data_IF_250124806985
#
_entry.id   IF_250124806985
#
_cell.length_a   1.000
_cell.length_b   1.000
_cell.length_c   1.000
_cell.angle_alpha   90.00
_cell.angle_beta   90.00
_cell.angle_gamma   90.00
#
_symmetry.space_group_name_H-M   'P 1'
#
loop_
_entity.id
_entity.type
_entity.pdbx_description
1 polymer ?
#
# COMPACT_ATOMS: atom_id res chain seq x y z
N UNK A 1 -16.61 -4.80 -4.26
CA UNK A 1 -15.47 -5.22 -5.24
C UNK A 1 -14.52 -6.32 -4.66
N UNK A 2 -14.16 -7.50 -5.64
CA UNK A 2 -12.67 -8.51 -5.74
C UNK A 2 -11.67 -7.98 -5.58
N UNK A 3 -10.50 -8.47 -4.74
CA UNK A 3 -9.52 -7.82 -4.82
C UNK A 3 -8.35 -9.05 -5.99
N UNK A 4 -8.39 -8.73 -6.98
CA UNK A 4 -8.11 -9.66 -7.79
C UNK A 4 -6.48 -9.98 -7.54
N UNK A 5 -6.08 -11.00 -6.62
CA UNK A 5 -5.03 -11.30 -6.31
C UNK A 5 -4.31 -12.72 -7.62
N UNK A 6 -2.80 -12.33 -7.94
CA UNK A 6 -2.12 -13.37 -8.70
C UNK A 6 -1.89 -14.24 -7.89
N UNK A 7 -0.91 -15.24 -8.11
CA UNK A 7 -0.36 -16.52 -7.40
C UNK A 7 0.68 -16.17 -6.36
N UNK A 8 0.98 -14.95 -6.37
CA UNK A 8 2.24 -14.51 -5.86
C UNK A 8 1.17 -13.39 -4.92
N UNK A 9 0.09 -13.26 -4.37
CA UNK A 9 -0.53 -12.42 -3.69
C UNK A 9 -0.17 -11.38 -4.12
N UNK A 10 0.32 -10.80 -5.67
CA UNK A 10 0.11 -9.39 -6.30
C UNK A 10 -1.54 -8.97 -6.58
N UNK A 11 -1.72 -8.02 -6.12
CA UNK A 11 -2.65 -7.27 -7.04
C UNK A 11 -2.67 -7.05 -7.87
N UNK A 12 -3.42 -7.37 -9.20
CA UNK A 12 -3.84 -6.62 -10.30
C UNK A 12 -4.49 -5.15 -10.28
N UNK A 13 -3.75 -3.93 -10.59
CA UNK A 13 -4.48 -3.14 -10.44
C UNK A 13 -5.14 -2.48 -11.82
N UNK A 14 -6.46 -2.51 -11.61
CA UNK A 14 -7.22 -2.07 -12.86
C UNK A 14 -7.24 -0.55 -12.91
N UNK A 15 -6.12 -0.15 -13.92
CA UNK A 15 -6.07 1.56 -13.74
C UNK A 15 -7.25 1.97 -14.89
N UNK A 16 -7.59 3.13 -14.84
CA UNK A 16 -8.88 3.10 -16.27
C UNK A 16 -7.88 4.11 -17.55
N UNK A 17 -6.72 3.72 -17.28
CA UNK A 17 -5.59 4.31 -18.63
C UNK A 17 -3.96 3.99 -18.13
N UNK A 18 -3.54 3.18 -18.62
CA UNK A 18 -1.81 3.00 -18.85
C UNK A 18 -0.72 4.24 -18.82
N UNK A 19 -1.77 5.38 -19.73
CA UNK A 19 -0.92 6.62 -19.62
C UNK A 19 -1.32 7.38 -18.45
N UNK A 20 -2.28 7.18 -17.36
CA UNK A 20 -2.30 7.91 -16.62
C UNK A 20 -2.68 6.86 -14.94
N UNK A 21 -1.34 5.96 -14.87
CA UNK A 21 -1.50 4.83 -14.25
C UNK A 21 -1.97 5.36 -12.47
N UNK A 22 -3.17 5.56 -12.40
CA UNK A 22 -3.98 5.74 -11.25
C UNK A 22 -5.40 4.95 -11.07
N UNK A 23 -5.75 4.27 -9.98
CA UNK A 23 -6.89 3.93 -9.36
C UNK A 23 -7.49 4.26 -8.31
N UNK A 24 -9.15 4.72 -8.41
CA UNK A 24 -9.31 5.23 -7.17
C UNK A 24 -10.45 4.04 -6.78
N UNK A 25 -10.60 3.80 -5.41
CA UNK A 25 -11.33 2.55 -4.97
C UNK A 25 -11.84 3.23 -3.64
N UNK A 26 -13.58 3.57 -3.61
CA UNK A 26 -14.46 3.64 -3.07
C UNK A 26 -14.95 2.58 -1.98
N UNK A 27 -13.50 1.68 -1.32
CA UNK A 27 -14.22 0.69 -0.94
C UNK A 27 -15.04 0.56 0.54
N UNK A 28 -15.87 -0.49 0.17
CA UNK A 28 -16.91 -0.81 1.65
C UNK A 28 -16.68 -2.35 2.32
N UNK A 29 -15.48 -2.49 3.07
CA UNK A 29 -14.75 -3.31 3.86
C UNK A 29 -15.66 -3.99 4.05
N UNK A 30 -17.32 -3.72 4.09
CA UNK A 30 -18.43 -4.88 4.26
C UNK A 30 -18.77 -5.84 3.19
N UNK A 31 -18.27 -5.43 1.96
CA UNK A 31 -18.54 -6.42 1.07
C UNK A 31 -17.59 -7.38 0.74
N UNK A 32 -16.29 -7.27 1.59
CA UNK A 32 -15.36 -8.65 2.28
C UNK A 32 -15.09 -9.63 2.84
N UNK A 33 -15.11 -10.47 3.63
CA UNK A 33 -15.50 -11.66 4.22
C UNK A 33 -14.37 -11.02 5.68
N UNK A 34 -15.54 -10.83 6.38
CA UNK A 34 -14.55 -10.62 7.71
C UNK A 34 -14.28 -9.03 8.05
N UNK A 35 -15.23 -8.36 7.17
CA UNK A 35 -14.39 -6.85 6.68
C UNK A 35 -12.93 -6.45 6.91
N UNK A 36 -12.50 -7.48 6.15
CA UNK A 36 -10.66 -7.13 5.96
C UNK A 36 -10.49 -7.44 4.47
N UNK A 37 -9.70 -6.86 4.21
CA UNK A 37 -9.19 -6.82 2.61
C UNK A 37 -7.69 -7.92 3.38
N UNK A 38 -7.47 -9.10 2.21
CA UNK A 38 -6.38 -10.00 2.49
C UNK A 38 -5.17 -9.52 2.22
N UNK A 39 -4.19 -10.19 2.83
CA UNK A 39 -2.78 -9.11 2.42
C UNK A 39 -2.02 -9.74 1.35
N UNK A 40 -2.03 -8.60 0.70
CA UNK A 40 -1.23 -8.22 -0.29
C UNK A 40 -0.03 -7.46 -0.83
N UNK A 41 0.00 -7.30 -1.67
CA UNK A 41 1.18 -6.04 -2.47
C UNK A 41 1.14 -5.99 -4.35
N UNK A 42 1.64 -4.51 -4.28
CA UNK A 42 1.75 -4.30 -5.71
C UNK A 42 2.62 -3.60 -5.96
N UNK A 43 3.26 -3.08 -7.03
CA UNK A 43 4.29 -2.45 -7.69
C UNK A 43 4.07 -0.88 -7.08
N UNK A 44 2.71 -0.50 -6.89
CA UNK A 44 2.08 1.18 -6.67
C UNK A 44 2.51 1.22 -5.80
N UNK A 45 2.13 2.73 -5.51
CA UNK A 45 1.87 3.49 -3.94
C UNK A 45 0.53 3.56 -3.60
N UNK A 46 0.16 3.32 -2.55
CA UNK A 46 -1.42 3.15 -1.96
C UNK A 46 -1.79 4.48 -0.75
N UNK A 47 -2.67 5.01 -1.16
CA UNK A 47 -2.88 5.96 0.02
C UNK A 47 -4.34 5.68 0.80
N UNK A 48 -4.37 4.97 1.61
CA UNK A 48 -5.92 4.69 2.37
C UNK A 48 -6.43 5.87 3.37
N UNK A 49 -7.52 6.38 3.23
CA UNK A 49 -8.13 7.67 4.22
C UNK A 49 -9.31 6.48 4.58
N UNK A 50 -9.25 6.84 6.84
CA UNK A 50 -10.11 5.95 7.35
C UNK A 50 -11.19 7.59 7.41
N UNK A 51 -12.22 7.20 6.87
CA UNK A 51 -13.85 8.43 6.29
C UNK A 51 -14.31 8.14 8.07
N UNK A 52 -14.05 7.06 8.76
CA UNK A 52 -14.89 7.14 10.12
C UNK A 52 -14.74 5.79 10.64
N UNK A 53 -15.10 5.51 11.82
CA UNK A 53 -14.13 4.58 12.59
C UNK A 53 -12.98 3.80 12.80
N UNK A 54 -12.33 3.12 13.06
CA UNK A 54 -10.92 2.87 13.17
C UNK A 54 -10.88 1.67 11.88
N UNK A 55 -9.59 1.47 11.30
CA UNK A 55 -8.70 0.23 10.52
C UNK A 55 -7.72 0.00 11.34
N UNK A 56 -7.35 -0.89 11.27
CA UNK A 56 -6.08 -1.38 11.61
C UNK A 56 -5.58 -1.89 10.31
N UNK A 57 -4.38 -1.29 9.98
CA UNK A 57 -3.66 -1.13 8.57
C UNK A 57 -2.61 -1.76 9.04
N UNK A 58 -1.84 -3.57 8.57
CA UNK A 58 -1.34 -4.17 9.07
C UNK A 58 -0.08 -4.17 7.88
N UNK A 59 0.54 -4.15 8.33
CA UNK A 59 2.40 -3.57 7.10
C UNK A 59 3.51 -4.73 7.66
N UNK A 60 3.60 -5.98 7.06
CA UNK A 60 4.09 -6.93 7.78
C UNK A 60 3.73 -7.08 9.16
N UNK A 61 4.43 -7.00 10.34
CA UNK A 61 4.31 -7.37 11.32
C UNK A 61 3.79 -6.24 12.69
N UNK A 62 3.73 -4.99 11.68
CA UNK A 62 3.01 -3.98 12.51
C UNK A 62 1.50 -3.68 12.22
N UNK A 63 1.08 -3.33 13.37
CA UNK A 63 -0.54 -2.96 12.94
C UNK A 63 -0.70 -1.23 13.33
N UNK A 64 -1.16 -1.14 12.44
CA UNK A 64 -1.41 0.82 12.67
C UNK A 64 -3.12 0.96 12.74
N UNK A 65 -3.30 1.74 13.77
CA UNK A 65 -4.49 1.61 14.02
C UNK A 65 -4.63 3.37 13.29
N UNK A 66 -5.79 3.35 12.29
CA UNK A 66 -5.97 5.10 11.80
C UNK A 66 -7.50 5.20 12.59
N UNK A 67 -7.36 6.31 13.35
CA UNK A 67 -8.79 7.24 13.70
C UNK A 67 -9.30 7.92 12.34
N UNK A 68 -10.63 8.17 12.58
CA UNK A 68 -11.61 8.91 11.74
C UNK A 68 -10.39 10.22 11.42
N UNK A 69 -10.50 10.30 9.85
CA UNK A 69 -9.65 11.46 9.30
C UNK A 69 -8.06 11.25 8.91
N UNK A 70 -7.87 10.64 9.69
CA UNK A 70 -6.35 9.65 9.23
C UNK A 70 -6.23 9.21 8.45
N UNK A 71 -4.91 9.46 7.16
CA UNK A 71 -4.52 8.48 6.41
C UNK A 71 -3.75 8.18 6.67
N UNK A 72 -3.06 6.98 5.68
CA UNK A 72 -1.55 6.25 5.18
C UNK A 72 -1.20 6.07 4.03
N UNK A 73 0.11 6.55 3.27
CA UNK A 73 0.78 6.36 2.59
C UNK A 73 1.43 4.83 2.88
N UNK A 74 1.20 4.03 1.70
CA UNK A 74 2.04 2.29 2.05
C UNK A 74 2.83 2.92 0.74
N UNK A 75 4.03 2.30 0.79
CA UNK A 75 5.07 2.48 0.01
C UNK A 75 5.44 0.86 -0.73
N UNK A 76 6.01 1.48 -1.99
CA UNK A 76 5.64 0.42 -3.19
C UNK A 76 6.31 -0.96 -3.03
N UNK A 77 5.87 -2.37 -3.36
CA UNK A 77 6.37 -3.80 -3.02
C UNK A 77 6.03 -3.77 -1.16
N UNK A 78 5.23 -3.28 -0.74
CA UNK A 78 5.03 -3.48 0.70
C UNK A 78 3.62 -4.60 1.12
N UNK A 79 4.14 -5.53 2.06
CA UNK A 79 2.89 -6.70 2.04
C UNK A 79 2.13 -6.22 3.24
N UNK A 80 0.59 -6.01 2.87
CA UNK A 80 -0.54 -4.83 3.41
C UNK A 80 -1.76 -6.06 3.76
N UNK A 81 -2.33 -5.19 4.76
CA UNK A 81 -3.23 -5.77 4.72
C UNK A 81 -4.37 -4.90 5.15
N UNK A 82 -5.67 -4.81 5.24
CA UNK A 82 -6.56 -3.75 6.09
C UNK A 82 -8.21 -4.33 6.82
N UNK A 83 -8.26 -4.38 7.78
CA UNK A 83 -9.47 -3.93 8.41
C UNK A 83 -10.29 -3.31 9.48
N UNK A 84 -11.42 -3.26 9.58
CA UNK A 84 -12.15 -2.86 10.70
C UNK A 84 -11.50 -3.36 11.96
N UNK A 85 -11.77 -2.51 12.33
CA UNK A 85 -11.67 -2.83 14.00
C UNK A 85 -12.77 -2.70 15.26
N UNK A 86 -13.84 -1.05 15.16
CA UNK A 86 -14.52 -1.02 15.78
C UNK A 86 -15.78 -1.72 15.69
N UNK A 87 -16.03 -2.70 15.17
CA UNK A 87 -17.53 -3.47 14.97
C UNK A 87 -18.92 -2.87 14.72
N UNK A 88 -18.70 -1.69 14.22
CA UNK A 88 -19.74 -0.94 13.54
C UNK A 88 -19.90 -1.36 11.77
N UNK A 89 -20.52 -0.80 11.77
CA UNK A 89 -20.96 -1.51 9.94
C UNK A 89 -19.56 -0.23 9.57
N UNK A 90 -19.04 -1.35 8.71
CA UNK A 90 -17.96 -0.65 8.00
C UNK A 90 -18.73 0.37 7.02
N UNK A 91 -17.60 1.75 7.18
CA UNK A 91 -18.21 2.49 5.80
C UNK A 91 -16.69 2.37 4.96
N UNK A 92 -17.32 3.59 3.90
CA UNK A 92 -16.66 4.20 2.21
C UNK A 92 -14.78 4.25 3.20
N UNK A 93 -13.92 3.66 2.78
CA UNK A 93 -12.58 3.38 2.77
C UNK A 93 -12.10 3.83 1.63
N UNK A 94 -12.04 5.06 1.12
CA UNK A 94 -11.52 5.80 -0.36
C UNK A 94 -10.16 5.43 -0.16
N UNK A 95 -9.48 4.97 -1.17
CA UNK A 95 -7.89 5.00 -1.60
C UNK A 95 -7.54 5.17 -3.08
N UNK A 96 -6.33 5.57 -3.15
CA UNK A 96 -5.67 5.46 -4.36
C UNK A 96 -4.64 4.98 -4.26
N UNK A 97 -4.49 3.91 -5.89
CA UNK A 97 -3.33 2.87 -5.81
C UNK A 97 -2.74 3.59 -7.22
N UNK A 98 -1.62 4.15 -7.15
CA UNK A 98 -1.30 4.92 -8.18
C UNK A 98 0.60 3.92 -8.40
N UNK A 99 1.11 4.23 -9.66
CA UNK A 99 2.64 4.25 -10.10
C UNK A 99 3.12 5.95 -9.63
N UNK A 100 4.34 6.07 -9.48
CA UNK A 100 4.86 7.29 -9.71
C UNK A 100 5.11 8.06 -11.00
N UNK A 101 4.82 7.61 -12.05
CA UNK A 101 4.63 7.34 -13.27
C UNK A 101 2.79 8.95 -13.32
N UNK A 102 2.33 8.44 -12.89
CA UNK A 102 1.04 9.32 -12.79
C UNK A 102 1.06 10.70 -12.10
N UNK A 103 2.38 11.18 -11.45
CA UNK A 103 3.08 12.23 -11.07
C UNK A 103 4.27 13.04 -12.20
N UNK A 104 4.72 11.88 -12.58
CA UNK A 104 6.00 12.21 -13.65
C UNK A 104 6.66 11.40 -14.25
N UNK A 105 6.94 11.29 -15.76
CA UNK A 105 7.50 10.45 -15.94
C UNK A 105 9.12 9.98 -15.75
N UNK A 106 9.47 8.68 -15.42
CA UNK A 106 10.41 7.64 -14.95
C UNK A 106 11.91 8.06 -15.49
N UNK A 107 11.75 9.15 -16.30
CA UNK A 107 12.99 9.38 -17.25
C UNK A 107 13.00 11.19 -16.89
N UNK A 108 12.13 11.58 -16.39
CA UNK A 108 11.98 13.27 -15.79
C UNK A 108 13.15 13.14 -14.73
N UNK A 109 13.13 14.62 -14.69
CA UNK A 109 14.32 14.71 -13.27
C UNK A 109 13.45 15.10 -12.46
N UNK A 110 12.23 15.62 -12.36
CA UNK A 110 10.96 15.33 -10.99
C UNK A 110 11.18 13.85 -10.56
N UNK A 111 11.38 12.91 -11.42
CA UNK A 111 10.53 11.32 -10.78
C UNK A 111 12.17 11.13 -9.94
N UNK A 112 13.23 10.92 -10.92
CA UNK A 112 14.48 10.77 -10.07
C UNK A 112 15.14 11.63 -9.00
N UNK A 113 14.71 13.31 -8.98
CA UNK A 113 14.93 13.50 -7.84
C UNK A 113 14.30 13.55 -6.80
N UNK A 114 12.59 13.75 -6.76
CA UNK A 114 11.71 13.39 -5.75
C UNK A 114 10.94 12.21 -5.57
N UNK A 115 10.34 11.29 -6.52
CA UNK A 115 9.88 10.28 -6.43
C UNK A 115 10.45 9.52 -6.09
N UNK A 116 11.80 8.88 -6.27
CA UNK A 116 12.73 7.82 -6.59
C UNK A 116 12.59 7.29 -5.34
N UNK A 117 13.68 8.06 -4.80
CA UNK A 117 14.59 8.61 -3.50
C UNK A 117 13.32 7.96 -2.09
N UNK A 118 11.92 8.08 -2.49
CA UNK A 118 11.10 8.06 -1.60
C UNK A 118 10.65 6.18 -1.96
N UNK A 119 10.29 6.08 -3.08
CA UNK A 119 9.85 4.62 -3.50
C UNK A 119 10.98 3.65 -3.43
N UNK A 120 12.56 4.28 -3.22
CA UNK A 120 13.48 3.16 -3.00
C UNK A 120 14.05 3.29 -1.48
N UNK A 121 12.93 3.97 -0.76
CA UNK A 121 13.68 3.89 0.98
C UNK A 121 13.01 2.84 1.21
N UNK A 122 13.85 1.69 1.65
CA UNK A 122 13.12 0.44 2.16
C UNK A 122 13.40 0.73 4.21
N UNK A 123 13.67 1.84 4.39
CA UNK A 123 13.77 2.31 5.77
C UNK A 123 12.22 3.03 6.10
N UNK A 124 11.03 3.07 4.84
CA UNK A 124 9.85 4.25 5.12
C UNK A 124 8.92 2.86 4.42
N UNK A 125 8.41 1.88 5.13
CA UNK A 125 7.52 1.51 4.46
C UNK A 125 6.09 2.21 4.25
N UNK A 126 5.52 2.86 4.75
CA UNK A 126 4.51 3.57 5.18
C UNK A 126 5.12 4.95 5.56
N UNK A 127 3.71 5.91 5.61
CA UNK A 127 3.76 7.03 6.35
C UNK A 127 2.38 7.41 7.09
N UNK A 128 2.38 7.79 8.18
CA UNK A 128 0.72 7.91 8.66
C UNK A 128 0.61 9.62 8.56
N UNK A 129 -0.67 10.09 7.89
CA UNK A 129 -1.25 11.47 8.12
C UNK A 129 -1.71 11.70 9.22
N UNK A 130 -1.83 11.84 10.32
CA UNK A 130 -2.77 11.94 11.30
C UNK A 130 -3.67 13.46 10.94
N UNK A 131 -4.69 13.29 11.09
CA UNK A 131 -6.11 14.58 10.85
C UNK A 131 -5.61 16.02 11.66
N UNK A 132 -4.63 15.33 13.15
CA UNK A 132 -4.57 17.30 13.98
C UNK A 132 -3.52 17.91 13.43
N UNK A 133 -2.34 17.05 12.77
CA UNK A 133 -0.85 17.54 12.47
C UNK A 133 -1.07 18.37 11.17
N UNK A 134 -0.63 19.56 11.23
CA UNK A 134 -0.59 20.92 10.67
C UNK A 134 -0.26 20.62 8.65
N UNK A 135 1.01 19.51 9.04
CA UNK A 135 1.74 19.79 7.67
C UNK A 135 1.04 18.86 7.15
N UNK A 136 0.36 17.39 7.58
CA UNK A 136 -0.64 16.56 6.99
C UNK A 136 -1.91 16.85 6.95
N UNK A 137 -2.23 18.15 7.56
CA UNK A 137 -4.09 18.21 6.85
C UNK A 137 -3.81 18.58 5.73
N UNK A 138 -2.52 19.45 4.70
CA UNK A 138 -2.48 19.55 3.81
C UNK A 138 -2.50 18.41 3.05
N UNK A 139 -1.86 17.44 3.20
CA UNK A 139 -1.61 16.51 2.41
C UNK A 139 -3.06 15.58 2.26
N UNK A 140 -4.14 15.35 3.46
CA UNK A 140 -5.62 15.28 3.85
C UNK A 140 -6.53 15.98 2.82
N UNK A 141 -6.23 17.47 2.57
CA UNK A 141 -7.04 18.04 1.77
C UNK A 141 -6.72 17.87 0.35
N UNK A 142 -5.35 17.91 0.09
CA UNK A 142 -5.28 17.20 -1.04
C UNK A 142 -5.91 15.07 -1.60
N UNK A 143 -5.97 14.69 -0.70
CA UNK A 143 -6.36 13.77 -1.11
C UNK A 143 -8.20 13.82 -0.98
N UNK A 144 -8.69 14.60 -0.21
CA UNK A 144 -10.25 14.76 -0.51
C UNK A 144 -10.41 15.59 -1.83
N UNK A 145 -9.32 16.62 -2.44
CA UNK A 145 -9.77 16.47 -3.60
C UNK A 145 -9.30 15.67 -4.76
N UNK A 146 -8.47 14.91 -4.58
CA UNK A 146 -8.15 13.80 -5.34
C UNK A 146 -9.26 12.73 -5.71
N UNK A 147 -10.03 12.46 -4.31
CA UNK A 147 -11.24 11.41 -4.18
C UNK A 147 -11.97 12.20 -5.06
N UNK A 148 -12.78 13.77 -4.65
CA UNK A 148 -13.64 14.23 -6.01
C UNK A 148 -13.56 13.86 -6.97
N UNK A 149 -12.45 14.83 -7.45
CA UNK A 149 -11.93 14.45 -9.22
C UNK A 149 -12.34 13.03 -9.92
N UNK A 150 -11.94 12.45 -8.66
CA UNK A 150 -11.29 10.89 -9.55
C UNK A 150 -13.02 10.10 -9.66
N UNK A 151 -14.28 10.29 -8.72
CA UNK A 151 -15.44 10.21 -8.76
C UNK A 151 -15.96 11.03 -10.09
N UNK A 152 -16.01 12.23 -10.34
CA UNK A 152 -16.28 12.94 -10.73
C UNK A 152 -16.11 12.91 -12.00
N UNK A 153 -14.58 13.29 -12.76
CA UNK A 153 -13.89 12.44 -13.62
C UNK A 153 -13.94 13.89 -14.56
N UNK A 154 -14.11 15.24 -13.98
CA UNK A 154 -14.80 16.37 -14.40
C UNK A 154 -13.47 17.10 -15.81
N UNK A 155 -13.86 17.53 -16.68
CA UNK A 155 -12.60 18.16 -17.61
C UNK A 155 -11.31 18.36 -16.84
N UNK A 156 -10.66 17.57 -17.64
CA UNK A 156 -9.07 18.18 -16.70
C UNK A 156 -8.66 17.20 -15.29
N UNK A 157 -9.59 16.29 -15.25
CA UNK A 157 -9.45 15.85 -14.14
C UNK A 157 -7.94 15.10 -13.69
N UNK A 158 -7.59 14.43 -14.56
CA UNK A 158 -6.08 13.87 -14.81
C UNK A 158 -4.82 15.44 -14.22
N UNK A 159 -5.07 16.42 -14.61
CA UNK A 159 -4.11 17.26 -14.44
C UNK A 159 -4.59 17.88 -12.84
N UNK A 160 -5.68 17.92 -12.71
CA UNK A 160 -6.25 18.43 -10.95
C UNK A 160 -5.41 16.99 -10.39
N UNK A 161 -5.66 15.82 -10.64
CA UNK A 161 -5.17 14.19 -10.12
C UNK A 161 -3.59 14.93 -9.65
N UNK A 162 -2.89 14.94 -10.80
CA UNK A 162 -1.33 15.25 -10.81
C UNK A 162 -0.83 16.26 -10.28
N UNK A 163 -1.29 17.44 -10.34
CA UNK A 163 -1.39 18.33 -9.31
C UNK A 163 -1.21 17.92 -7.90
N UNK A 164 -2.33 17.71 -7.32
CA UNK A 164 -2.44 17.22 -5.48
C UNK A 164 -1.62 15.96 -5.44
N UNK A 165 -1.13 15.17 -6.56
CA UNK A 165 -0.37 14.28 -6.03
C UNK A 165 0.88 15.00 -6.34
N UNK A 166 1.33 15.67 -6.39
CA UNK A 166 2.85 16.20 -7.02
C UNK A 166 2.53 17.29 -5.72
N UNK A 167 1.57 18.04 -4.97
CA UNK A 167 1.56 18.54 -3.61
C UNK A 167 1.79 17.56 -2.55
N UNK A 168 1.29 16.46 -2.27
CA UNK A 168 1.62 15.41 -1.42
C UNK A 168 3.18 14.68 -1.33
N UNK A 169 3.81 14.52 -2.74
CA UNK A 169 4.91 14.13 -2.77
C UNK A 169 5.79 15.59 -2.17
N UNK A 170 5.77 16.66 -2.93
CA UNK A 170 6.45 17.89 -2.37
C UNK A 170 6.64 18.04 -0.41
N UNK A 171 5.16 17.84 0.00
CA UNK A 171 5.33 17.88 1.32
C UNK A 171 6.02 16.57 1.74
N UNK A 172 6.08 15.63 1.39
CA UNK A 172 6.43 14.46 2.03
C UNK A 172 8.48 14.17 1.72
N UNK A 173 8.96 14.76 0.45
CA UNK A 173 9.85 14.94 0.50
C UNK A 173 10.47 16.51 1.42
N UNK A 174 10.05 17.48 1.78
CA UNK A 174 10.32 18.50 2.53
C UNK A 174 10.69 17.95 3.72
N UNK A 175 9.65 16.70 3.99
CA UNK A 175 10.20 16.52 6.03
C UNK A 175 10.46 15.02 5.67
N UNK A 176 11.22 14.66 4.62
CA UNK A 176 11.76 13.14 4.24
C UNK A 176 12.55 13.06 5.44
N UNK A 177 13.88 14.00 5.65
CA UNK A 177 14.81 13.57 6.84
C UNK A 177 14.53 13.38 7.76
N UNK A 178 13.13 14.15 8.50
CA UNK A 178 12.19 13.76 9.68
C UNK A 178 11.31 12.75 10.10
N UNK A 179 10.67 12.18 8.97
CA UNK A 179 9.61 10.86 9.05
C UNK A 179 10.67 9.68 9.82
N UNK A 180 9.69 9.24 10.49
CA UNK A 180 10.59 7.74 11.27
C UNK A 180 10.89 7.10 10.27
N UNK A 181 11.87 6.25 10.55
CA UNK A 181 12.72 5.44 9.51
C UNK A 181 12.80 4.31 10.73
N UNK A 182 11.84 2.90 10.01
CA UNK A 182 12.26 1.55 10.14
C UNK A 182 13.57 0.92 9.83
N UNK A 183 14.07 0.42 10.95
CA UNK A 183 15.46 -0.28 10.59
C UNK A 183 14.69 -1.28 10.22
N UNK A 184 15.75 -1.46 9.04
CA UNK A 184 15.34 -2.53 7.68
C UNK A 184 16.48 -3.16 7.76
N UNK A 185 17.00 -4.26 8.55
CA UNK A 185 18.08 -5.38 8.33
C UNK A 185 17.73 -6.05 6.85
N UNK A 186 18.79 -6.21 6.67
CA UNK A 186 19.66 -7.20 5.12
C UNK A 186 18.67 -8.18 5.18
N UNK A 187 18.53 -8.86 6.59
CA UNK A 187 18.08 -9.96 7.10
C UNK A 187 16.58 -10.38 6.78
N UNK A 188 16.01 -9.02 7.17
CA UNK A 188 14.02 -8.95 6.91
C UNK A 188 13.84 -8.32 5.40
N UNK A 189 14.88 -7.92 4.40
CA UNK A 189 14.68 -7.17 3.13
C UNK A 189 14.70 -9.05 2.36
N UNK A 190 15.77 -9.68 2.44
CA UNK A 190 15.71 -10.91 1.83
C UNK A 190 14.91 -11.87 2.44
N UNK A 191 14.03 -11.51 3.83
CA UNK A 191 12.62 -12.24 4.29
C UNK A 191 11.78 -11.80 3.66
N UNK A 192 11.33 -10.45 3.44
CA UNK A 192 10.25 -10.08 2.49
C UNK A 192 10.28 -10.66 1.10
N UNK A 193 11.06 -10.74 0.55
CA UNK A 193 11.17 -11.48 -0.90
C UNK A 193 11.03 -13.02 -0.82
N UNK A 194 11.65 -13.39 0.07
CA UNK A 194 11.35 -15.34 0.05
C UNK A 194 9.73 -15.20 0.86
N UNK A 195 9.35 -14.28 1.74
CA UNK A 195 7.82 -14.66 1.83
C UNK A 195 6.95 -14.58 0.91
N UNK A 196 7.07 -13.23 -0.36
CA UNK A 196 6.40 -13.53 -1.32
C UNK A 196 6.41 -14.58 -2.16
N UNK A 197 7.66 -15.56 -2.14
CA UNK A 197 7.65 -16.82 -2.83
C UNK A 197 7.43 -17.69 -2.46
N UNK A 198 7.02 -17.32 -1.20
CA UNK A 198 6.64 -18.74 -0.21
C UNK A 198 5.07 -18.90 -0.43
N UNK A 199 4.50 -17.36 -0.36
CA UNK A 199 3.23 -17.22 -0.38
C UNK A 199 2.39 -17.64 -1.73
N UNK A 200 3.23 -17.42 -2.53
CA UNK A 200 2.95 -17.49 -4.12
C UNK A 200 2.95 -18.86 -4.43
N UNK A 201 3.68 -19.42 -3.59
CA UNK A 201 3.68 -21.25 -3.55
C UNK A 201 2.29 -21.91 -2.85
N UNK A 202 1.98 -21.70 -1.97
CA UNK A 202 1.03 -21.66 -1.24
C UNK A 202 -0.55 -21.23 -2.23
N UNK A 203 -0.08 -20.05 -2.48
CA UNK A 203 -1.76 -19.83 -3.34
C UNK A 203 -1.89 -20.70 -4.76
N UNK A 204 -0.77 -20.55 -5.71
CA UNK A 204 -0.78 -21.76 -6.41
C UNK A 204 -1.49 -23.26 -6.25
N UNK A 205 -1.00 -23.84 -5.00
CA UNK A 205 -0.95 -25.33 -4.21
C UNK A 205 -2.04 -25.13 -2.90
N UNK A 206 -2.61 -24.39 -3.15
CA UNK A 206 -3.66 -24.60 -1.89
C UNK A 206 -4.67 -25.92 -2.20
N UNK A 207 -5.03 -25.83 -3.37
CA UNK A 207 -6.19 -27.27 -3.32
C UNK A 207 -5.47 -28.70 -2.93
N UNK A 208 -4.18 -28.51 -2.74
CA UNK A 208 -3.38 -29.89 -2.59
C UNK A 208 -2.95 -30.00 -1.37
N UNK A 209 -2.02 -30.92 -1.19
CA UNK A 209 -1.54 -31.07 0.18
C UNK A 209 -0.22 -30.75 0.35
N UNK A 210 0.23 -29.75 0.92
CA UNK A 210 1.25 -28.86 0.60
C UNK A 210 1.97 -29.10 1.55
N UNK A 211 3.66 -29.79 2.08
CA UNK A 211 4.32 -29.84 2.51
C UNK A 211 5.17 -28.16 3.16
N UNK A 212 5.82 -27.72 3.99
CA UNK A 212 6.71 -27.23 4.56
C UNK A 212 7.85 -26.62 3.83
N UNK A 213 8.42 -28.10 3.37
CA UNK A 213 9.47 -28.46 2.68
C UNK A 213 9.29 -27.91 1.56
N UNK A 214 8.14 -27.94 0.64
CA UNK A 214 8.09 -27.37 -0.51
C UNK A 214 7.95 -26.10 -0.75
N UNK A 215 6.97 -25.61 0.50
CA UNK A 215 7.07 -24.37 0.44
C UNK A 215 8.76 -23.51 0.68
N UNK A 216 9.79 -24.22 1.42
CA UNK A 216 11.09 -23.41 1.68
C UNK A 216 11.62 -23.63 0.18
N UNK A 217 11.40 -24.91 -0.21
CA UNK A 217 11.92 -24.91 -1.72
C UNK A 217 11.61 -23.60 -2.81
N UNK A 218 10.43 -23.37 -2.93
CA UNK A 218 10.18 -22.49 -4.01
C UNK A 218 10.93 -21.15 -3.49
N UNK A 219 11.31 -21.12 -2.09
CA UNK A 219 11.67 -19.60 -2.36
C UNK A 219 13.42 -19.77 -2.25
N UNK A 220 13.91 -21.32 -2.70
CA UNK A 220 15.36 -21.39 -2.38
C UNK A 220 16.11 -21.84 -0.94
N UNK A 221 15.30 -22.10 0.15
CA UNK A 221 15.66 -21.91 1.49
C UNK A 221 15.36 -23.51 2.28
N UNK A 222 15.84 -23.40 3.26
CA UNK A 222 16.01 -24.77 4.37
C UNK A 222 14.18 -24.58 4.79
N UNK A 223 13.40 -25.52 5.50
CA UNK A 223 12.46 -25.27 6.10
C UNK A 223 12.83 -24.65 7.50
N UNK A 224 13.58 -24.55 8.13
CA UNK A 224 13.74 -24.03 9.29
C UNK A 224 13.85 -22.39 9.01
N UNK A 225 14.52 -21.90 7.99
CA UNK A 225 14.56 -20.32 7.70
C UNK A 225 13.32 -20.15 6.69
N UNK A 226 12.21 -20.85 6.61
CA UNK A 226 11.30 -20.66 5.87
C UNK A 226 10.18 -20.19 7.24
N UNK A 227 10.08 -20.98 8.04
CA UNK A 227 9.68 -20.94 9.12
C UNK A 227 10.23 -19.32 10.15
N UNK A 228 11.47 -19.01 10.04
CA UNK A 228 12.22 -17.85 10.30
C UNK A 228 11.54 -16.29 9.43
N UNK A 229 11.17 -16.79 8.82
CA UNK A 229 10.79 -15.67 7.48
C UNK A 229 9.38 -15.62 7.54
N UNK A 230 8.82 -16.49 7.67
CA UNK A 230 7.36 -16.26 8.10
C UNK A 230 7.03 -15.81 9.82
N UNK A 231 8.29 -15.54 10.96
CA UNK A 231 7.68 -15.33 12.56
C UNK A 231 8.32 -14.25 12.27
N UNK A 232 9.30 -13.65 10.87
CA UNK A 232 9.74 -11.70 11.01
C UNK A 232 8.33 -11.21 10.38
N UNK A 233 8.10 -11.65 9.50
CA UNK A 233 7.24 -11.10 8.48
C UNK A 233 5.28 -11.09 9.45
N UNK A 234 5.22 -12.72 9.57
CA UNK A 234 3.77 -12.58 9.97
C UNK A 234 3.80 -12.48 11.33
#
# INVERSE_FOLDING_TARGET
MSIELDYQLREKIPYDSTAFPISYFHDELAALPNWSGPMHWHHDFEIVTALCGVLDVQIGRKHILLEAGDSIFVNQNMLHGIQQVDGHAPDPMPNIVFLGAAIAPETSSIYKKYIWPIACCDTLPFIVFKHNERWHQKINASLRDIYCQMTEKSQCYEMAVQRELSNIFESIFLHFKDLPKFETTHIQMNARIRIQKMLSYIYEHYAETVALEDIAKSANISRSEAGRCFNIYM
#
